data_IF_591721122024
#
_entry.id   IF_591721122024
#
_cell.length_a   1.000
_cell.length_b   1.000
_cell.length_c   1.000
_cell.angle_alpha   90.00
_cell.angle_beta   90.00
_cell.angle_gamma   90.00
#
_symmetry.space_group_name_H-M   'P 1'
#
loop_
_entity.id
_entity.type
_entity.pdbx_description
1 polymer ?
#
# COMPACT_ATOMS: atom_id res chain seq x y z
N UNK A 1 67.05 -37.98 19.71
CA UNK A 1 66.26 -38.86 18.58
C UNK A 1 64.59 -38.64 18.57
N UNK A 2 63.72 -37.90 17.82
CA UNK A 2 62.49 -37.65 18.01
C UNK A 2 61.65 -38.82 18.15
N UNK A 3 60.82 -39.40 18.12
CA UNK A 3 60.26 -40.81 17.50
C UNK A 3 59.38 -40.63 16.31
N UNK A 4 59.21 -41.28 15.71
CA UNK A 4 59.02 -41.65 13.94
C UNK A 4 57.06 -41.28 14.19
N UNK A 5 56.87 -41.86 15.40
CA UNK A 5 55.39 -41.36 15.72
C UNK A 5 55.05 -39.72 16.05
N UNK A 6 55.73 -39.50 16.79
CA UNK A 6 55.63 -38.09 17.05
C UNK A 6 55.81 -37.02 16.19
N UNK A 7 56.57 -37.80 15.05
CA UNK A 7 56.88 -36.63 13.64
C UNK A 7 55.09 -37.07 12.97
N UNK A 8 55.00 -38.13 12.45
CA UNK A 8 53.59 -38.19 12.12
C UNK A 8 52.60 -37.61 12.49
N UNK A 9 52.47 -37.27 13.74
CA UNK A 9 51.04 -36.71 14.83
C UNK A 9 51.13 -35.18 14.69
N UNK A 10 52.22 -34.49 14.28
CA UNK A 10 52.43 -33.21 14.05
C UNK A 10 53.02 -33.03 12.75
N UNK A 11 52.96 -33.38 11.98
CA UNK A 11 52.57 -33.39 10.47
C UNK A 11 51.15 -33.66 9.86
N UNK A 12 50.68 -34.63 10.80
CA UNK A 12 48.72 -34.65 10.36
C UNK A 12 48.30 -33.27 11.04
N UNK A 13 48.47 -32.72 12.55
CA UNK A 13 47.88 -31.97 13.05
C UNK A 13 48.35 -30.41 12.45
N UNK A 14 49.65 -30.11 11.62
CA UNK A 14 49.41 -28.94 11.06
C UNK A 14 48.86 -29.00 9.46
N UNK A 15 48.14 -30.05 9.18
CA UNK A 15 47.87 -30.41 8.02
C UNK A 15 46.18 -29.89 8.41
N UNK A 16 45.93 -30.31 9.31
CA UNK A 16 44.12 -29.44 9.53
C UNK A 16 44.50 -27.77 9.60
N UNK A 17 45.44 -27.47 10.42
CA UNK A 17 45.43 -25.97 10.59
C UNK A 17 45.53 -24.71 9.07
N UNK A 18 45.47 -25.62 8.38
CA UNK A 18 46.27 -24.77 6.82
C UNK A 18 44.83 -24.63 6.01
N UNK A 19 43.78 -25.53 5.94
CA UNK A 19 42.50 -25.04 5.23
C UNK A 19 41.81 -23.74 5.67
N UNK A 20 42.12 -22.51 5.05
CA UNK A 20 41.43 -21.53 5.08
C UNK A 20 40.31 -21.96 4.20
N UNK A 21 38.76 -22.48 4.89
CA UNK A 21 38.31 -22.50 3.80
C UNK A 21 37.38 -21.49 3.40
N UNK A 22 37.95 -20.82 2.42
CA UNK A 22 37.36 -19.68 1.89
C UNK A 22 35.53 -19.51 1.58
N UNK A 23 34.84 -19.54 1.87
CA UNK A 23 33.26 -19.97 1.46
C UNK A 23 33.07 -18.67 0.10
N UNK A 24 33.20 -18.85 -0.85
CA UNK A 24 32.37 -17.96 -1.79
C UNK A 24 31.39 -17.41 -1.10
N UNK A 25 31.27 -16.36 -0.48
CA UNK A 25 29.91 -15.75 0.01
C UNK A 25 29.82 -14.85 -1.04
N UNK A 26 28.44 -14.51 -1.43
CA UNK A 26 27.82 -13.18 -2.53
C UNK A 26 27.15 -12.23 -1.48
N UNK A 27 27.68 -11.21 -2.03
CA UNK A 27 28.06 -9.79 -1.54
C UNK A 27 27.47 -8.63 -2.32
N UNK A 28 26.93 -9.25 -3.39
CA UNK A 28 25.85 -8.29 -3.88
C UNK A 28 24.93 -8.15 -3.79
N UNK A 29 24.13 -7.36 -3.91
CA UNK A 29 22.69 -7.35 -3.38
C UNK A 29 21.61 -7.15 -4.45
N UNK A 30 20.31 -7.67 -4.14
CA UNK A 30 18.99 -7.49 -5.00
C UNK A 30 18.95 -6.25 -5.70
N UNK A 31 18.39 -5.93 -6.83
CA UNK A 31 18.29 -4.60 -7.72
C UNK A 31 17.07 -4.78 -7.87
N UNK A 32 16.47 -2.83 -8.27
CA UNK A 32 15.11 -3.20 -8.50
C UNK A 32 15.57 -2.78 -9.86
N UNK A 33 14.47 -3.54 -10.43
CA UNK A 33 14.29 -3.31 -12.21
C UNK A 33 13.13 -2.87 -12.21
N UNK A 34 11.87 -2.53 -11.53
CA UNK A 34 10.63 -2.04 -11.56
C UNK A 34 10.39 -1.81 -10.16
N UNK A 35 10.20 -0.12 -10.08
CA UNK A 35 9.47 -0.08 -8.67
C UNK A 35 7.85 -0.12 -8.37
N UNK A 36 7.52 -0.57 -7.05
CA UNK A 36 6.38 -0.69 -6.61
C UNK A 36 5.17 0.75 -7.17
N UNK A 37 4.17 0.45 -7.50
CA UNK A 37 3.59 1.12 -8.02
C UNK A 37 1.69 1.52 -7.33
N UNK A 38 1.53 3.05 -6.97
CA UNK A 38 0.35 3.02 -6.75
C UNK A 38 -0.94 2.23 -7.25
N UNK A 39 -2.07 2.42 -6.56
CA UNK A 39 -2.82 1.56 -7.31
C UNK A 39 -4.41 2.22 -6.43
N UNK A 40 -5.41 2.80 -7.00
CA UNK A 40 -6.77 3.47 -6.88
C UNK A 40 -7.81 2.17 -7.02
N UNK A 41 -9.04 2.74 -6.15
CA UNK A 41 -10.21 2.23 -6.45
C UNK A 41 -11.33 3.27 -6.33
N UNK A 42 -12.53 3.39 -6.68
CA UNK A 42 -13.50 4.00 -6.66
C UNK A 42 -14.10 3.73 -5.03
N UNK A 43 -14.13 5.23 -4.28
CA UNK A 43 -14.43 4.89 -3.29
C UNK A 43 -15.84 4.99 -2.71
N UNK A 44 -16.72 3.85 -1.71
CA UNK A 44 -17.84 4.02 -1.36
C UNK A 44 -18.82 2.41 -1.78
N UNK A 45 -18.25 2.19 -4.08
CA UNK A 45 -19.13 1.88 -4.90
C UNK A 45 -18.20 0.33 -4.86
N UNK A 46 -16.70 0.02 -4.69
CA UNK A 46 -15.35 -0.80 -5.01
C UNK A 46 -15.51 -1.69 -4.17
N UNK A 47 -16.14 -3.25 -4.58
CA UNK A 47 -16.07 -3.91 -3.45
C UNK A 47 -15.01 -5.13 -3.43
N UNK A 48 -14.86 -5.60 -2.43
CA UNK A 48 -13.73 -6.42 -2.36
C UNK A 48 -12.32 -6.00 -1.97
N UNK A 49 -12.38 -4.73 -1.41
CA UNK A 49 -10.95 -4.05 -1.17
C UNK A 49 -10.34 -5.19 -0.59
N UNK A 50 -10.45 -5.83 0.22
CA UNK A 50 -9.36 -6.13 1.47
C UNK A 50 -8.88 -7.70 0.08
N UNK A 51 -9.57 -7.92 -0.73
CA UNK A 51 -8.77 -8.97 -1.71
C UNK A 51 -7.92 -8.15 -2.74
N UNK A 52 -8.31 -7.33 -2.91
CA UNK A 52 -7.51 -6.58 -3.85
C UNK A 52 -6.12 -6.17 -3.52
N UNK A 53 -6.35 -5.57 -1.85
CA UNK A 53 -5.25 -5.12 -1.08
C UNK A 53 -4.41 -6.34 -1.08
N UNK A 54 -4.93 -7.52 -0.63
CA UNK A 54 -3.98 -8.50 -0.64
C UNK A 54 -3.23 -9.05 -1.63
N UNK A 55 -4.19 -8.97 -3.14
CA UNK A 55 -3.42 -9.39 -3.87
C UNK A 55 -2.27 -8.49 -4.65
N UNK A 56 -2.38 -7.11 -4.51
CA UNK A 56 -1.68 -5.76 -4.88
C UNK A 56 -0.13 -6.46 -3.91
N UNK A 57 -0.19 -6.80 -2.26
CA UNK A 57 0.73 -6.86 -1.74
C UNK A 57 1.59 -8.03 -2.07
N UNK A 58 0.89 -9.27 -2.28
CA UNK A 58 1.37 -10.55 -2.20
C UNK A 58 2.25 -10.32 -4.02
N UNK A 59 2.31 -9.41 -4.45
CA UNK A 59 2.53 -9.03 -6.21
C UNK A 59 3.39 -7.92 -5.83
N UNK A 60 3.78 -7.10 -4.78
CA UNK A 60 4.86 -6.13 -4.15
C UNK A 60 4.55 -4.93 -4.61
N UNK A 61 3.02 -4.76 -4.55
CA UNK A 61 2.69 -3.41 -5.33
C UNK A 61 3.07 -3.28 -6.92
N UNK A 62 3.45 -4.73 -7.76
CA UNK A 62 3.70 -4.56 -9.29
C UNK A 62 5.40 -4.26 -8.82
N UNK A 63 6.34 -4.27 -7.94
CA UNK A 63 7.71 -4.20 -8.19
C UNK A 63 8.62 -5.87 -8.67
N UNK A 64 9.40 -5.29 -9.16
CA UNK A 64 10.39 -6.83 -9.73
C UNK A 64 11.46 -6.30 -9.21
N UNK A 65 12.12 -7.64 -8.83
CA UNK A 65 13.70 -7.55 -8.16
C UNK A 65 14.44 -8.63 -8.92
N UNK A 66 15.63 -8.13 -9.15
CA UNK A 66 16.78 -9.00 -9.31
C UNK A 66 17.78 -9.40 -8.63
N UNK A 67 18.56 -10.66 -8.81
CA UNK A 67 19.97 -10.43 -8.26
C UNK A 67 20.57 -11.52 -9.13
N UNK A 68 22.16 -11.25 -8.98
CA UNK A 68 23.19 -12.20 -9.31
C UNK A 68 23.06 -13.93 -8.89
N UNK A 69 22.94 -14.25 -7.75
CA UNK A 69 22.41 -15.05 -7.28
C UNK A 69 21.40 -16.31 -7.19
N UNK A 70 20.54 -15.43 -8.10
CA UNK A 70 18.72 -16.19 -8.62
C UNK A 70 17.71 -16.38 -7.54
N UNK A 71 18.30 -16.33 -6.08
CA UNK A 71 17.33 -16.44 -4.89
C UNK A 71 17.44 -15.14 -3.95
N UNK A 72 15.82 -14.80 -3.91
CA UNK A 72 15.78 -13.92 -2.74
C UNK A 72 14.25 -14.07 -2.31
N UNK A 73 14.18 -13.29 -0.90
CA UNK A 73 12.50 -12.97 -1.01
C UNK A 73 12.68 -11.79 -0.86
N UNK A 74 11.35 -11.63 -0.75
CA UNK A 74 10.46 -9.85 -0.86
C UNK A 74 10.01 -9.93 0.55
N UNK A 75 11.02 -8.37 1.54
CA UNK A 75 10.29 -8.24 2.83
C UNK A 75 9.86 -7.02 2.64
N UNK A 76 8.42 -6.87 3.52
CA UNK A 76 8.16 -5.62 3.89
C UNK A 76 7.78 -4.72 4.86
N UNK A 77 7.71 -3.52 5.30
CA UNK A 77 8.22 -2.64 6.47
C UNK A 77 6.58 -3.09 7.22
N UNK A 78 5.85 -3.81 7.15
CA UNK A 78 4.64 -4.11 7.93
C UNK A 78 3.92 -5.77 6.97
N UNK A 79 3.21 -6.12 7.80
CA UNK A 79 2.75 -7.58 7.73
C UNK A 79 1.19 -7.34 6.75
N UNK A 80 0.97 -8.23 5.91
CA UNK A 80 -0.48 -8.17 5.12
C UNK A 80 -1.82 -7.94 6.16
N UNK A 81 -1.71 -8.43 7.28
CA UNK A 81 -2.54 -8.19 8.56
C UNK A 81 -2.43 -7.07 8.64
N UNK A 82 -1.18 -6.43 9.30
CA UNK A 82 -1.40 -4.84 9.23
C UNK A 82 -1.98 -3.79 8.12
N UNK A 83 -1.24 -4.55 6.86
CA UNK A 83 -1.86 -3.44 5.76
C UNK A 83 -3.00 -3.78 5.69
N UNK A 84 -3.95 -4.83 5.94
CA UNK A 84 -5.32 -4.60 6.16
C UNK A 84 -6.02 -3.88 7.15
N UNK A 85 -5.56 -4.17 8.38
CA UNK A 85 -5.70 -3.33 9.20
C UNK A 85 -5.23 -1.61 9.47
N UNK A 86 -4.66 -1.46 8.83
CA UNK A 86 -4.31 0.31 8.33
C UNK A 86 -5.58 0.68 7.95
N UNK A 87 -5.04 0.39 6.28
CA UNK A 87 -6.33 0.61 5.41
C UNK A 87 -7.66 0.12 5.82
N UNK A 88 -8.13 -0.39 6.64
CA UNK A 88 -9.65 -0.25 7.50
C UNK A 88 -9.82 0.84 8.33
N UNK A 89 -8.67 0.81 9.13
CA UNK A 89 -8.86 2.04 9.80
C UNK A 89 -8.38 3.67 9.26
N UNK A 90 -8.32 3.67 8.38
CA UNK A 90 -8.19 5.09 7.39
C UNK A 90 -9.43 5.32 7.05
N UNK A 91 -10.85 4.62 7.39
CA UNK A 91 -11.64 4.83 6.88
C UNK A 91 -12.14 6.92 6.68
N UNK A 92 -12.25 7.35 6.13
CA UNK A 92 -12.99 8.75 5.83
C UNK A 92 -14.23 8.73 5.71
N UNK A 93 -15.10 8.58 6.43
CA UNK A 93 -16.31 8.70 6.22
C UNK A 93 -16.73 9.90 5.56
N UNK A 94 -16.07 11.12 6.12
CA UNK A 94 -16.28 12.31 6.11
C UNK A 94 -16.18 12.84 4.60
N UNK A 95 -15.22 12.27 4.00
CA UNK A 95 -14.52 12.82 2.45
C UNK A 95 -15.38 11.68 1.34
N UNK A 96 -16.33 10.90 1.58
CA UNK A 96 -16.45 9.42 0.33
C UNK A 96 -16.55 8.34 0.96
N UNK A 97 -15.92 7.91 1.77
CA UNK A 97 -15.64 6.67 2.25
C UNK A 97 -14.32 6.53 1.83
N UNK A 98 -12.90 7.30 1.81
CA UNK A 98 -11.80 7.33 1.61
C UNK A 98 -10.79 6.56 2.18
N UNK A 99 -9.74 5.60 1.61
CA UNK A 99 -9.06 4.52 3.22
C UNK A 99 -7.51 4.66 2.06
N UNK A 100 -7.18 4.42 2.98
CA UNK A 100 -5.23 4.45 2.23
C UNK A 100 -4.36 3.88 3.05
N UNK A 101 -3.33 3.09 2.58
CA UNK A 101 -2.26 2.32 3.36
C UNK A 101 -0.87 2.25 2.82
N UNK A 102 0.03 2.54 3.23
CA UNK A 102 1.80 3.10 2.46
C UNK A 102 2.30 1.46 2.79
N UNK A 103 2.55 0.92 2.05
CA UNK A 103 3.74 -0.52 2.35
C UNK A 103 5.09 -0.04 1.17
N UNK A 104 6.31 -0.24 2.09
CA UNK A 104 7.55 -0.02 1.69
C UNK A 104 8.09 -1.78 1.51
N UNK A 105 8.34 -1.88 0.08
CA UNK A 105 8.98 -3.52 -0.13
C UNK A 105 10.49 -3.33 -0.40
N UNK A 106 10.97 -4.08 -0.12
CA UNK A 106 12.39 -4.36 -0.65
C UNK A 106 12.79 -6.11 -0.81
N UNK A 107 13.84 -6.86 -1.44
CA UNK A 107 14.21 -8.11 -1.51
C UNK A 107 15.56 -8.14 -0.25
N UNK A 108 15.50 -9.34 0.16
CA UNK A 108 17.02 -9.68 1.22
C UNK A 108 17.14 -11.38 0.44
N UNK A 109 18.48 -11.37 -0.35
CA UNK A 109 18.69 -12.73 -0.43
C UNK A 109 19.43 -13.58 0.16
N UNK A 110 19.84 -14.38 0.26
CA UNK A 110 20.06 -16.13 1.14
C UNK A 110 21.52 -15.38 1.78
N UNK A 111 22.33 -15.01 1.21
CA UNK A 111 23.59 -14.37 1.87
C UNK A 111 22.67 -13.49 2.54
N UNK A 112 21.72 -12.73 2.82
CA UNK A 112 21.46 -11.28 3.97
C UNK A 112 21.89 -10.19 3.25
N UNK A 113 22.20 -9.97 2.09
CA UNK A 113 22.21 -8.75 1.77
C UNK A 113 20.58 -8.08 0.89
N UNK A 114 20.39 -6.77 1.19
CA UNK A 114 19.37 -5.76 0.82
C UNK A 114 19.31 -5.00 0.23
N UNK A 115 18.67 -5.09 -0.85
CA UNK A 115 18.31 -4.17 -1.66
C UNK A 115 18.09 -2.53 -1.26
N UNK A 116 18.09 -1.60 -1.95
CA UNK A 116 17.06 -0.05 -2.07
C UNK A 116 15.46 -0.52 -1.68
N UNK A 117 14.98 0.25 -0.74
CA UNK A 117 13.68 0.35 -1.05
C UNK A 117 12.70 0.88 -1.84
N UNK A 118 11.29 0.43 -2.27
CA UNK A 118 10.59 0.99 -3.30
C UNK A 118 9.09 1.21 -1.92
N UNK A 119 8.30 2.39 -2.41
CA UNK A 119 7.50 2.62 -1.57
C UNK A 119 5.95 2.89 -2.32
N UNK A 120 4.97 2.25 -2.45
CA UNK A 120 3.74 2.05 -3.09
C UNK A 120 2.59 2.40 -2.23
N UNK A 121 1.40 3.27 -2.98
CA UNK A 121 0.16 3.01 -1.97
C UNK A 121 -1.09 2.85 -1.97
N UNK A 122 -1.65 2.16 -1.67
CA UNK A 122 -2.75 1.20 -1.96
C UNK A 122 -4.14 2.39 -1.22
N UNK A 123 -4.82 2.69 -1.91
CA UNK A 123 -6.02 3.49 -1.32
C UNK A 123 -7.45 3.54 -2.39
N UNK A 124 -8.36 4.69 -2.23
CA UNK A 124 -9.63 4.89 -2.73
C UNK A 124 -9.84 6.34 -2.85
N UNK A 125 -10.00 6.49 -3.98
CA UNK A 125 -10.56 8.04 -4.47
C UNK A 125 -11.89 8.20 -5.12
N UNK A 126 -12.68 9.41 -4.65
CA UNK A 126 -13.52 9.93 -5.37
C UNK A 126 -13.46 10.23 -6.87
N UNK A 127 -14.24 9.63 -8.09
CA UNK A 127 -13.29 9.86 -9.52
C UNK A 127 -14.78 10.22 -10.06
N UNK A 128 -15.94 9.93 -9.23
CA UNK A 128 -17.67 9.78 -10.06
C UNK A 128 -18.07 11.13 -9.87
N UNK A 129 -18.06 12.23 -10.37
CA UNK A 129 -19.01 12.82 -10.39
C UNK A 129 -20.66 12.65 -9.84
N UNK A 130 -21.25 13.65 -9.08
CA UNK A 130 -22.53 13.14 -9.13
C UNK A 130 -23.77 13.28 -9.92
N UNK A 131 -25.00 12.29 -9.86
CA UNK A 131 -25.62 12.77 -10.75
C UNK A 131 -27.01 13.29 -10.25
N UNK A 132 -27.46 14.38 -11.32
CA UNK A 132 -28.74 14.57 -10.84
C UNK A 132 -29.70 14.46 -11.50
N UNK A 133 -30.57 12.85 -10.87
CA UNK A 133 -31.83 12.37 -11.67
C UNK A 133 -32.76 13.00 -11.88
N UNK A 134 -32.98 14.00 -10.86
CA UNK A 134 -34.40 14.77 -10.84
C UNK A 134 -34.38 16.61 -10.70
N UNK A 135 -34.79 17.31 -10.95
CA UNK A 135 -34.59 18.25 -10.75
C UNK A 135 -36.25 18.95 -9.72
N UNK A 136 -36.16 18.63 -8.39
CA UNK A 136 -38.11 18.89 -8.26
C UNK A 136 -38.31 20.33 -8.95
N UNK A 137 -39.65 20.55 -9.37
CA UNK A 137 -39.91 22.11 -10.75
C UNK A 137 -41.08 22.17 -8.73
N UNK A 138 -40.40 23.04 -8.31
CA UNK A 138 -41.90 23.45 -7.36
C UNK A 138 -42.22 25.18 -7.97
N UNK A 139 -43.58 24.87 -8.46
CA UNK A 139 -44.15 26.11 -8.31
C UNK A 139 -44.67 27.10 -7.47
N UNK A 140 -44.86 27.70 -6.81
CA UNK A 140 -45.04 28.90 -5.74
C UNK A 140 -45.71 30.12 -6.44
N UNK A 141 -46.94 30.37 -5.62
CA UNK A 141 -47.71 31.27 -5.76
C UNK A 141 -46.91 32.98 -5.40
N UNK A 142 -47.39 33.69 -5.65
CA UNK A 142 -46.45 35.21 -5.92
C UNK A 142 -47.26 35.50 -4.10
N UNK A 143 -46.32 35.75 -3.39
CA UNK A 143 -47.05 35.86 -1.68
C UNK A 143 -45.59 36.83 -1.17
N UNK A 144 -46.11 37.84 0.03
CA UNK A 144 -44.85 38.56 0.64
C UNK A 144 -44.50 36.88 1.82
N UNK A 145 -43.27 37.56 1.78
CA UNK A 145 -42.38 36.21 2.27
C UNK A 145 -41.80 34.91 1.02
N UNK A 146 -41.98 35.34 0.14
CA UNK A 146 -41.78 34.14 -0.82
C UNK A 146 -40.35 33.93 -0.84
N UNK A 147 -39.07 34.62 -0.53
CA UNK A 147 -38.04 34.83 -0.88
C UNK A 147 -37.46 33.87 0.89
N UNK A 148 -38.12 33.50 1.89
CA UNK A 148 -37.95 33.02 3.24
C UNK A 148 -38.56 31.24 2.72
N UNK A 149 -39.48 31.20 1.91
CA UNK A 149 -40.13 30.11 1.02
C UNK A 149 -38.99 29.24 0.13
N UNK A 150 -38.24 30.16 -0.57
CA UNK A 150 -37.43 29.31 -1.35
C UNK A 150 -36.16 29.27 -0.40
N UNK A 151 -35.79 30.02 0.26
CA UNK A 151 -34.33 29.99 1.83
C UNK A 151 -34.97 28.29 2.11
N UNK A 152 -36.22 28.23 2.65
CA UNK A 152 -36.55 27.03 3.15
C UNK A 152 -36.24 25.63 2.28
N UNK A 153 -37.05 26.20 1.13
CA UNK A 153 -36.95 25.14 0.11
C UNK A 153 -35.73 24.41 -0.39
N UNK A 154 -34.70 25.28 -0.54
CA UNK A 154 -33.50 24.66 -0.52
C UNK A 154 -32.59 24.49 0.33
N UNK A 155 -33.08 24.97 1.82
CA UNK A 155 -32.54 23.74 2.93
C UNK A 155 -33.36 22.25 2.96
N UNK A 156 -34.56 22.20 2.36
CA UNK A 156 -35.33 20.93 2.35
C UNK A 156 -34.47 20.06 1.29
N UNK A 157 -34.93 20.61 0.19
CA UNK A 157 -34.67 19.66 -1.23
C UNK A 157 -33.28 19.77 -1.81
N UNK A 158 -32.59 20.63 -1.45
CA UNK A 158 -31.02 20.99 -2.14
C UNK A 158 -30.40 19.93 -1.90
N UNK A 159 -30.47 19.19 -0.66
CA UNK A 159 -29.67 18.46 0.54
C UNK A 159 -29.61 17.10 -0.36
N UNK A 160 -30.87 16.71 -1.01
CA UNK A 160 -31.55 15.58 -0.71
C UNK A 160 -31.21 14.54 -2.04
N UNK A 161 -30.77 15.23 -3.28
CA UNK A 161 -30.33 15.14 -4.78
C UNK A 161 -28.47 14.47 -4.66
N UNK A 162 -27.55 14.70 -4.32
CA UNK A 162 -26.65 13.89 -4.28
C UNK A 162 -26.79 12.51 -3.72
N UNK A 163 -26.39 11.35 -4.68
CA UNK A 163 -26.42 10.51 -3.55
C UNK A 163 -25.26 9.74 -3.33
N UNK A 164 -24.32 10.65 -3.22
CA UNK A 164 -22.92 10.58 -2.92
C UNK A 164 -22.38 11.82 -2.13
N UNK A 165 -23.21 11.79 -1.00
CA UNK A 165 -22.52 12.37 0.52
C UNK A 165 -22.25 14.40 0.29
N UNK A 166 -22.15 14.88 2.01
CA UNK A 166 -22.55 16.16 1.59
C UNK A 166 -21.97 17.18 0.86
N UNK A 167 -22.30 17.45 0.01
CA UNK A 167 -21.68 19.01 -0.36
C UNK A 167 -22.24 19.85 0.85
N UNK A 168 -21.09 20.07 1.67
CA UNK A 168 -21.17 21.37 2.67
C UNK A 168 -21.13 22.53 2.05
N UNK A 169 -22.03 22.94 0.97
CA UNK A 169 -21.81 24.30 0.76
C UNK A 169 -22.33 24.90 2.19
N UNK A 170 -21.24 25.48 3.35
CA UNK A 170 -21.26 26.73 3.55
C UNK A 170 -21.34 27.97 2.78
N UNK A 171 -22.39 28.38 2.80
CA UNK A 171 -23.19 29.59 2.38
C UNK A 171 -22.38 30.55 4.26
N UNK A 172 -21.41 31.18 4.02
CA UNK A 172 -20.72 31.96 4.41
C UNK A 172 -21.97 32.91 4.25
N UNK A 173 -22.46 33.31 5.71
CA UNK A 173 -22.73 34.65 5.75
C UNK A 173 -22.80 36.39 5.23
#
# INVERSE_FOLDING_TARGET
>A
MMNIYTRRIVLSLLCVFLINIAFSQDTEAPVIISAARDTSYECGVTTNLSDKLTTWFNNAGGAVFSDNSGSFTIVTNITLAQAITIFNNSLDVLCGNKQKVDVTFSAIDAAGNTSATTTASFFTTDITPPTINSVPSVQYDCKVGIRDTLIAWIKKEGWIRSSRQLLQYTYLE
#
